data_IF_335854910591
#
_entry.id   IF_335854910591
#
_cell.length_a   1.000
_cell.length_b   1.000
_cell.length_c   1.000
_cell.angle_alpha   90.00
_cell.angle_beta   90.00
_cell.angle_gamma   90.00
#
_symmetry.space_group_name_H-M   'P 1'
#
loop_
_entity.id
_entity.type
_entity.pdbx_description
1 polymer ?
#
# COMPACT_ATOMS: atom_id res chain seq x y z
N UNK A 1 -40.18 -22.18 -7.79
CA UNK A 1 -39.23 -22.11 -6.65
C UNK A 1 -39.93 -22.55 -5.38
N UNK A 2 -39.33 -23.47 -5.03
CA UNK A 2 -39.82 -23.87 -3.68
C UNK A 2 -38.92 -23.22 -2.69
N UNK A 3 -39.41 -22.93 -1.41
CA UNK A 3 -38.80 -21.78 -0.22
C UNK A 3 -37.26 -22.20 0.12
N UNK A 4 -36.97 -23.32 -0.13
CA UNK A 4 -35.57 -23.46 0.15
C UNK A 4 -34.67 -23.06 -0.98
N UNK A 5 -35.34 -23.33 -2.15
CA UNK A 5 -34.32 -22.59 -3.09
C UNK A 5 -34.77 -21.14 -3.36
N UNK A 6 -35.63 -20.46 -3.06
CA UNK A 6 -35.77 -18.45 -3.13
C UNK A 6 -34.53 -18.50 -1.67
N UNK A 7 -35.03 -19.56 -0.16
CA UNK A 7 -33.63 -18.63 0.66
C UNK A 7 -31.99 -19.02 0.00
N UNK A 8 -31.67 -19.88 -0.75
CA UNK A 8 -30.77 -20.36 -1.48
C UNK A 8 -30.15 -19.42 -1.84
N UNK A 9 -30.99 -18.93 -3.07
CA UNK A 9 -30.37 -17.86 -4.25
C UNK A 9 -30.50 -16.49 -3.03
N UNK A 10 -30.95 -15.58 -2.49
CA UNK A 10 -31.33 -15.04 -1.66
C UNK A 10 -29.98 -14.99 -0.33
N UNK A 11 -29.58 -16.09 -0.04
CA UNK A 11 -28.16 -16.13 0.78
C UNK A 11 -27.10 -15.92 -0.42
N UNK A 12 -27.10 -16.41 -1.65
CA UNK A 12 -26.01 -16.11 -2.38
C UNK A 12 -26.07 -14.76 -2.79
N UNK A 13 -27.04 -14.15 -2.99
CA UNK A 13 -26.88 -12.66 -3.57
C UNK A 13 -26.58 -11.91 -2.55
N UNK A 14 -26.88 -12.44 -1.28
CA UNK A 14 -26.16 -11.17 -0.14
C UNK A 14 -24.71 -11.22 0.08
N UNK A 15 -24.27 -12.95 0.20
CA UNK A 15 -22.86 -12.77 -0.07
C UNK A 15 -22.20 -12.31 -1.28
N UNK A 16 -22.82 -12.09 -2.55
CA UNK A 16 -21.91 -10.94 -3.45
C UNK A 16 -22.36 -9.99 -2.99
N UNK A 17 -23.35 -9.17 -2.55
CA UNK A 17 -23.40 -8.24 -2.45
C UNK A 17 -22.64 -7.85 -1.30
N UNK A 18 -22.19 -8.48 -0.42
CA UNK A 18 -21.06 -7.90 0.52
C UNK A 18 -19.71 -8.37 0.03
N UNK A 19 -19.49 -9.49 -0.85
CA UNK A 19 -18.16 -9.14 -1.29
C UNK A 19 -18.23 -8.03 -2.38
N UNK A 20 -18.24 -7.55 -3.29
CA UNK A 20 -19.04 -6.61 -4.01
C UNK A 20 -18.41 -5.20 -3.01
N UNK A 21 -19.49 -5.08 -2.13
CA UNK A 21 -19.57 -3.99 -1.12
C UNK A 21 -17.91 -3.70 -0.52
N UNK A 22 -17.58 -4.95 -0.36
CA UNK A 22 -16.14 -5.08 0.32
C UNK A 22 -15.32 -4.38 -0.91
N UNK A 23 -15.14 -4.69 -1.96
CA UNK A 23 -14.16 -4.52 -2.82
C UNK A 23 -14.31 -3.55 -3.84
N UNK A 24 -15.05 -2.76 -3.08
CA UNK A 24 -15.97 -1.24 -3.84
C UNK A 24 -15.31 -0.27 -2.98
N UNK A 25 -14.93 -0.93 -1.31
CA UNK A 25 -14.88 -0.08 -0.30
C UNK A 25 -14.24 -0.16 0.58
N UNK A 26 -13.03 -1.31 0.75
CA UNK A 26 -11.88 -1.34 1.55
C UNK A 26 -10.80 -0.63 0.40
N UNK A 27 -9.53 -1.01 0.90
CA UNK A 27 -9.27 -0.81 2.13
C UNK A 27 -9.94 0.45 3.23
N UNK A 28 -10.19 -0.20 4.97
CA UNK A 28 -10.49 0.89 5.78
C UNK A 28 -9.17 1.31 6.74
N UNK A 29 -9.67 3.08 6.86
CA UNK A 29 -8.51 3.43 7.69
C UNK A 29 -8.74 3.08 9.04
N UNK A 30 -7.92 1.64 9.58
CA UNK A 30 -8.21 1.64 11.21
C UNK A 30 -6.75 0.44 11.30
N UNK A 31 -6.95 0.27 12.53
CA UNK A 31 -5.15 -0.49 13.05
C UNK A 31 -6.15 -1.61 13.82
N UNK A 32 -7.68 -2.53 13.89
CA UNK A 32 -8.16 -3.63 14.22
C UNK A 32 -8.93 -4.05 13.41
N UNK A 33 -9.04 -5.20 13.54
CA UNK A 33 -10.52 -5.99 13.26
C UNK A 33 -10.41 -6.49 11.65
N UNK A 34 -11.87 -5.77 11.57
CA UNK A 34 -12.28 -5.67 9.57
C UNK A 34 -11.12 -4.41 9.00
N UNK A 35 -11.18 -3.18 9.76
CA UNK A 35 -9.66 -2.07 9.70
C UNK A 35 -9.01 -2.81 9.01
N UNK A 36 -8.69 -3.79 9.51
CA UNK A 36 -7.23 -4.20 8.82
C UNK A 36 -7.22 -4.66 7.59
N UNK A 37 -8.77 -5.10 7.10
CA UNK A 37 -8.34 -5.97 5.90
C UNK A 37 -7.74 -4.96 4.68
N UNK A 38 -7.01 -5.78 3.74
CA UNK A 38 -6.94 -5.04 2.73
C UNK A 38 -8.21 -4.99 1.51
N UNK A 39 -7.89 -3.36 1.06
CA UNK A 39 -8.91 -3.84 -0.29
C UNK A 39 -8.34 -4.56 -1.90
N UNK A 40 -8.83 -3.89 -2.83
CA UNK A 40 -8.50 -4.67 -3.79
C UNK A 40 -7.99 -3.58 -4.90
N UNK A 41 -8.58 -2.65 -5.07
CA UNK A 41 -9.04 -1.47 -5.91
C UNK A 41 -7.93 -0.17 -5.20
N UNK A 42 -6.73 -0.07 -5.97
CA UNK A 42 -5.91 1.32 -6.01
C UNK A 42 -6.49 2.66 -6.20
N UNK A 43 -6.87 2.62 -7.60
CA UNK A 43 -8.03 3.95 -8.27
C UNK A 43 -6.83 4.77 -8.17
N UNK A 44 -7.29 6.09 -8.50
CA UNK A 44 -6.32 7.14 -9.34
C UNK A 44 -5.61 7.25 -10.01
N UNK A 45 -5.28 8.28 -11.08
CA UNK A 45 -4.30 8.21 -12.46
C UNK A 45 -2.86 7.80 -12.41
N UNK A 46 -2.32 6.96 -13.33
CA UNK A 46 -1.80 6.22 -13.37
C UNK A 46 -0.71 7.67 -14.21
N UNK A 47 0.54 7.97 -12.87
CA UNK A 47 1.92 8.90 -13.67
C UNK A 47 2.90 8.94 -13.05
N UNK A 48 3.90 9.50 -14.35
CA UNK A 48 5.13 9.00 -14.23
C UNK A 48 5.74 10.09 -12.55
N UNK A 49 6.77 9.13 -11.92
CA UNK A 49 7.36 9.66 -10.61
C UNK A 49 7.61 11.05 -10.89
N UNK A 50 7.50 12.23 -10.12
CA UNK A 50 7.55 13.63 -9.85
C UNK A 50 9.27 13.44 -9.81
N UNK A 51 10.00 14.27 -9.97
CA UNK A 51 11.70 14.35 -10.12
C UNK A 51 12.12 14.85 -8.11
N UNK A 52 11.10 14.96 -7.01
CA UNK A 52 10.75 15.41 -6.20
C UNK A 52 9.67 15.11 -5.24
N UNK A 53 9.58 14.04 -4.33
CA UNK A 53 8.47 13.58 -3.54
C UNK A 53 7.73 14.82 -2.18
N UNK A 54 9.22 15.28 -1.69
CA UNK A 54 8.90 16.09 -1.05
C UNK A 54 7.83 17.11 -0.82
N UNK A 55 7.46 17.62 -2.14
CA UNK A 55 6.29 18.60 -2.49
C UNK A 55 4.95 18.08 -1.94
N UNK A 56 5.12 16.79 -2.08
CA UNK A 56 3.87 15.94 -1.45
C UNK A 56 3.70 15.82 -0.21
N UNK A 57 4.51 15.80 0.43
CA UNK A 57 4.76 15.98 2.40
C UNK A 57 2.84 16.76 2.73
N UNK A 58 3.09 18.04 1.78
CA UNK A 58 2.46 19.42 2.99
C UNK A 58 0.94 19.72 2.07
N UNK A 59 1.23 19.01 0.61
CA UNK A 59 -0.33 19.12 -0.03
C UNK A 59 -0.88 17.69 -0.15
N UNK A 60 -0.20 16.33 0.09
CA UNK A 60 -1.07 15.80 0.43
C UNK A 60 -1.27 15.05 1.88
N UNK A 61 -3.05 14.78 2.48
CA UNK A 61 -2.87 14.89 4.08
C UNK A 61 -3.20 13.09 4.00
N UNK A 62 -2.66 12.18 5.03
CA UNK A 62 -3.23 11.39 5.66
C UNK A 62 -2.33 10.27 4.68
N UNK A 63 -2.87 9.20 5.03
CA UNK A 63 -2.22 7.57 4.52
C UNK A 63 -2.25 8.15 2.78
N UNK A 64 -1.15 7.35 2.29
CA UNK A 64 -1.34 6.70 0.78
C UNK A 64 -1.95 5.04 0.59
N UNK A 65 -2.29 4.97 -0.21
CA UNK A 65 -2.55 3.49 -1.05
C UNK A 65 -1.83 2.86 -1.35
N UNK A 66 -1.15 1.74 -0.48
CA UNK A 66 -0.11 0.49 -1.41
C UNK A 66 -1.07 -0.45 -2.28
N UNK A 67 -0.19 -0.97 -2.92
CA UNK A 67 -0.24 -1.88 -4.06
C UNK A 67 0.58 -3.28 -4.01
N UNK A 68 0.59 -3.56 -4.06
CA UNK A 68 2.18 -4.83 -4.72
C UNK A 68 1.50 -5.37 -5.81
N UNK A 69 2.68 -5.81 -6.52
CA UNK A 69 2.61 -6.60 -7.47
C UNK A 69 1.78 -8.32 -7.41
N UNK A 70 1.53 -9.09 -8.21
CA UNK A 70 0.84 -10.37 -7.64
C UNK A 70 0.01 -10.61 -7.37
N UNK A 71 -0.67 -11.98 -6.76
CA UNK A 71 -1.86 -12.37 -6.60
C UNK A 71 -1.62 -12.97 -5.11
N UNK A 72 -2.66 -12.59 -4.02
CA UNK A 72 -3.75 -11.52 -4.50
C UNK A 72 -2.99 -10.08 -4.21
N UNK A 73 -4.10 -9.56 -4.61
CA UNK A 73 -3.19 -7.87 -5.58
C UNK A 73 -3.91 -6.88 -4.24
N UNK A 74 -3.48 -6.93 -3.16
CA UNK A 74 -3.73 -6.34 -1.88
C UNK A 74 -3.71 -4.86 -2.15
N UNK A 75 -4.65 -4.23 -1.69
CA UNK A 75 -4.29 -2.59 -0.82
C UNK A 75 -4.21 -2.64 0.40
N UNK A 76 -2.81 -1.54 0.58
CA UNK A 76 -3.14 -1.33 1.87
C UNK A 76 -3.02 0.25 2.35
N UNK A 77 -3.36 0.66 3.09
CA UNK A 77 -2.88 1.96 3.69
C UNK A 77 -1.69 1.76 4.69
N UNK A 78 -0.51 2.95 4.29
CA UNK A 78 0.51 3.49 4.64
C UNK A 78 0.91 4.51 5.26
N UNK A 79 1.51 4.94 6.57
CA UNK A 79 1.96 5.90 6.69
C UNK A 79 3.35 6.24 5.53
N UNK A 80 3.30 7.66 5.14
CA UNK A 80 4.21 7.73 4.30
C UNK A 80 5.17 9.21 4.19
N UNK A 81 6.66 9.13 4.30
CA UNK A 81 7.20 10.40 4.00
C UNK A 81 8.04 10.50 2.36
N UNK A 82 7.66 11.67 1.50
CA UNK A 82 8.10 11.65 0.39
C UNK A 82 9.67 12.39 0.56
N UNK A 83 10.35 12.33 -0.22
CA UNK A 83 11.81 12.33 0.05
C UNK A 83 12.54 12.86 -1.80
N UNK A 84 13.18 13.19 -1.93
CA UNK A 84 13.61 13.58 -3.54
C UNK A 84 13.74 12.35 -4.55
N UNK A 85 14.48 10.95 -4.15
CA UNK A 85 14.59 9.51 -4.00
C UNK A 85 13.52 9.01 -4.25
N UNK A 86 12.44 9.10 -3.62
CA UNK A 86 11.15 8.66 -3.47
C UNK A 86 10.35 8.24 -2.18
N UNK A 87 9.59 7.41 -2.06
CA UNK A 87 8.82 7.52 -0.77
C UNK A 87 9.57 6.43 0.69
N UNK A 88 9.75 6.95 2.08
CA UNK A 88 9.88 5.88 2.99
C UNK A 88 8.52 5.90 3.41
N UNK A 89 8.47 4.87 3.93
CA UNK A 89 7.24 4.19 4.82
C UNK A 89 7.52 2.94 5.81
N UNK A 90 6.85 3.05 7.11
CA UNK A 90 7.05 2.23 8.68
C UNK A 90 6.07 1.07 8.52
N UNK A 91 6.22 0.21 9.57
CA UNK A 91 5.30 -0.66 9.48
C UNK A 91 6.17 -1.58 11.29
N UNK A 92 5.20 -1.95 11.80
CA UNK A 92 5.64 -2.83 12.50
C UNK A 92 6.03 -3.80 12.70
N UNK A 93 6.52 -3.92 13.88
CA UNK A 93 7.29 -5.45 13.67
C UNK A 93 6.66 -6.82 13.80
N UNK A 94 5.16 -7.07 13.54
CA UNK A 94 4.86 -8.17 13.87
C UNK A 94 4.24 -8.59 12.82
N UNK A 95 5.50 -9.00 11.84
CA UNK A 95 5.33 -10.02 10.57
C UNK A 95 4.07 -9.18 9.18
N UNK A 96 3.90 -8.29 9.85
CA UNK A 96 2.54 -7.73 8.17
C UNK A 96 3.15 -7.92 6.94
N UNK A 97 1.74 -9.08 6.59
CA UNK A 97 1.94 -9.78 5.09
C UNK A 97 2.36 -8.59 3.88
N UNK A 98 2.53 -7.55 3.90
CA UNK A 98 3.06 -6.40 3.02
C UNK A 98 4.61 -6.98 2.82
N UNK A 99 4.94 -6.57 3.81
CA UNK A 99 6.58 -6.03 4.75
C UNK A 99 6.94 -7.85 4.50
N UNK A 100 6.42 -8.96 4.49
CA UNK A 100 6.76 -10.32 4.21
C UNK A 100 6.95 -10.46 2.81
N UNK A 101 6.01 -9.83 2.25
CA UNK A 101 5.98 -10.13 0.51
C UNK A 101 7.17 -9.42 -0.19
N UNK A 102 7.56 -8.19 0.15
CA UNK A 102 8.85 -7.30 0.08
C UNK A 102 9.74 -8.20 -0.07
N UNK A 103 10.22 -9.01 1.01
CA UNK A 103 10.94 -10.00 1.39
C UNK A 103 11.58 -11.23 0.72
N UNK A 104 9.62 -12.00 0.27
CA UNK A 104 9.43 -13.08 -0.72
C UNK A 104 9.90 -13.14 -1.79
N UNK A 105 9.21 -11.72 -2.64
CA UNK A 105 8.32 -12.12 -3.60
C UNK A 105 9.12 -10.62 -4.41
N UNK A 106 10.21 -9.48 -3.64
CA UNK A 106 10.28 -8.31 -4.57
C UNK A 106 9.65 -6.75 -4.27
N UNK A 107 9.72 -6.06 -4.20
CA UNK A 107 8.98 -4.86 -3.37
C UNK A 107 8.19 -4.63 -4.81
N UNK A 108 8.05 -4.40 -5.90
CA UNK A 108 7.47 -4.52 -7.06
C UNK A 108 5.91 -3.84 -6.92
N UNK A 109 5.53 -2.36 -7.35
CA UNK A 109 4.14 -1.95 -6.58
C UNK A 109 3.75 -0.76 -7.17
N UNK A 110 2.84 -0.20 -6.83
CA UNK A 110 2.05 0.74 -6.82
C UNK A 110 1.69 1.69 -5.81
N UNK A 111 2.28 2.87 -5.77
CA UNK A 111 1.79 4.09 -4.56
C UNK A 111 0.74 4.90 -5.22
N UNK A 112 -0.22 5.49 -4.68
CA UNK A 112 -1.25 6.30 -4.69
C UNK A 112 -1.33 7.37 -3.69
N UNK A 113 -0.62 8.24 -4.06
CA UNK A 113 -0.48 9.64 -3.03
C UNK A 113 -1.59 10.46 -3.55
N UNK A 114 -2.86 11.19 -2.73
CA UNK A 114 -3.75 11.75 -3.01
C UNK A 114 -4.51 10.90 -4.37
N UNK A 115 -4.81 12.01 -5.71
CA UNK A 115 -5.50 11.10 -7.07
C UNK A 115 -4.53 10.66 -7.97
N UNK A 116 -3.00 10.65 -7.59
CA UNK A 116 -2.01 10.27 -8.62
C UNK A 116 -1.38 8.61 -7.82
N UNK A 117 -0.86 7.75 -8.87
CA UNK A 117 -0.39 6.72 -8.81
C UNK A 117 0.45 6.24 -9.43
N UNK A 118 1.56 6.01 -8.94
CA UNK A 118 2.75 6.16 -9.37
C UNK A 118 3.69 4.48 -9.25
N UNK A 119 4.15 3.96 -10.26
CA UNK A 119 5.04 2.45 -10.37
C UNK A 119 6.16 2.76 -9.50
N UNK A 120 6.15 2.16 -8.70
CA UNK A 120 7.78 1.98 -7.31
C UNK A 120 7.76 0.38 -7.19
N UNK A 121 9.02 0.28 -6.84
CA UNK A 121 9.86 -0.56 -6.41
C UNK A 121 10.17 -0.47 -4.42
N UNK A 122 9.74 -1.13 -3.50
CA UNK A 122 10.14 -1.33 -2.44
C UNK A 122 11.54 -1.81 -2.05
N UNK A 123 12.37 -1.61 -1.06
CA UNK A 123 13.18 -2.30 -0.46
C UNK A 123 13.58 -1.85 0.86
N UNK A 124 13.50 -3.04 1.79
CA UNK A 124 13.74 -3.02 3.39
C UNK A 124 14.89 -2.42 3.72
N UNK A 125 14.91 -1.40 4.55
CA UNK A 125 16.13 -0.56 5.03
C UNK A 125 16.40 -1.70 6.44
N UNK A 126 17.78 -2.30 6.25
CA UNK A 126 17.93 -3.13 7.53
C UNK A 126 19.56 -2.77 8.20
N UNK A 127 20.07 -1.43 7.13
CA UNK A 127 21.31 -0.83 7.58
C UNK A 127 20.91 0.54 8.62
N UNK A 128 22.18 1.04 9.13
CA UNK A 128 22.34 2.42 9.77
C UNK A 128 21.32 3.41 9.45
N UNK A 129 21.39 3.90 8.22
CA UNK A 129 19.60 4.53 7.44
C UNK A 129 19.00 4.35 8.08
N UNK A 130 18.40 3.00 8.46
CA UNK A 130 16.81 2.64 9.52
C UNK A 130 16.74 4.27 10.43
N UNK A 131 17.35 4.62 10.95
CA UNK A 131 16.28 5.17 12.00
C UNK A 131 16.64 6.78 11.64
N UNK A 132 17.60 6.64 10.68
CA UNK A 132 17.61 8.29 9.96
C UNK A 132 16.42 8.78 9.23
N UNK A 133 15.84 7.51 8.16
CA UNK A 133 14.47 7.28 7.89
C UNK A 133 13.42 7.12 8.58
N UNK A 134 13.19 6.51 9.55
CA UNK A 134 12.24 6.81 10.57
C UNK A 134 12.22 7.76 11.31
N UNK A 135 13.16 8.57 11.66
CA UNK A 135 13.14 10.01 12.25
C UNK A 135 12.33 11.22 10.84
N UNK A 136 12.09 10.77 9.87
CA UNK A 136 11.69 11.90 9.18
C UNK A 136 10.38 11.31 9.08
N UNK A 137 10.00 10.47 9.03
CA UNK A 137 8.14 9.42 9.10
C UNK A 137 7.86 10.26 10.64
N UNK A 138 8.85 9.98 11.61
CA UNK A 138 8.67 10.39 13.03
C UNK A 138 8.01 12.00 12.87
N UNK A 139 9.56 12.99 12.13
CA UNK A 139 9.02 14.30 12.40
C UNK A 139 7.73 14.89 11.63
N UNK A 140 7.44 13.86 10.28
CA UNK A 140 6.10 14.29 9.40
C UNK A 140 5.00 14.09 10.44
N UNK A 141 4.72 13.27 11.21
CA UNK A 141 4.24 12.71 11.89
C UNK A 141 3.91 13.75 13.53
N UNK A 142 4.74 14.62 13.17
CA UNK A 142 4.76 15.12 14.93
C UNK A 142 5.14 14.30 15.97
N UNK A 143 5.84 13.25 15.90
CA UNK A 143 5.55 12.33 16.94
C UNK A 143 7.16 11.61 17.46
N UNK A 144 7.52 11.85 18.87
CA UNK A 144 8.79 11.11 19.20
C UNK A 144 9.09 9.77 18.62
N UNK A 145 10.25 9.41 19.01
CA UNK A 145 10.73 7.90 18.26
C UNK A 145 10.32 6.85 19.43
N UNK A 146 10.70 7.24 20.79
CA UNK A 146 10.60 6.77 21.42
C UNK A 146 9.00 5.91 21.86
N UNK A 147 7.87 6.94 21.71
CA UNK A 147 6.76 6.60 21.47
C UNK A 147 5.93 6.17 20.55
N UNK A 148 4.91 5.01 21.08
CA UNK A 148 4.42 4.15 20.06
C UNK A 148 3.26 5.09 19.28
N UNK A 149 2.82 5.03 17.61
CA UNK A 149 2.49 5.88 16.97
C UNK A 149 0.50 5.53 17.63
N UNK A 150 0.45 4.95 17.79
CA UNK A 150 -1.03 4.38 18.76
C UNK A 150 -1.13 3.24 19.49
N UNK A 151 -2.07 3.70 20.49
CA UNK A 151 -2.42 2.48 22.16
C UNK A 151 -1.97 0.96 21.44
N UNK A 152 -0.98 0.54 21.77
CA UNK A 152 -0.98 -1.11 21.92
C UNK A 152 -0.32 -1.20 20.79
N UNK A 153 0.80 -0.06 20.01
CA UNK A 153 1.62 -0.46 18.89
C UNK A 153 3.15 -0.44 19.95
N UNK A 154 4.15 -1.00 19.01
CA UNK A 154 5.46 -0.95 19.63
C UNK A 154 5.66 0.62 19.41
N UNK A 155 6.94 1.16 20.04
CA UNK A 155 7.53 2.55 19.72
C UNK A 155 7.88 3.02 18.30
N UNK A 156 8.20 3.57 17.81
CA UNK A 156 8.69 4.17 16.56
C UNK A 156 10.12 3.71 16.24
N UNK A 157 11.00 3.51 17.14
CA UNK A 157 12.15 3.41 16.64
C UNK A 157 12.20 1.45 16.44
N UNK A 158 11.50 0.79 16.72
CA UNK A 158 11.80 -0.58 16.70
C UNK A 158 10.73 -0.38 15.84
N UNK A 159 10.21 -0.02 14.69
CA UNK A 159 9.41 -0.13 13.14
C UNK A 159 10.36 -0.60 11.89
N UNK A 160 9.62 -1.00 11.53
CA UNK A 160 10.52 -1.89 10.17
C UNK A 160 10.35 -0.55 8.66
N UNK A 161 11.25 -0.35 8.13
CA UNK A 161 11.53 0.92 7.43
C UNK A 161 11.48 0.25 6.08
N UNK A 162 10.76 0.79 5.23
CA UNK A 162 11.01 0.69 3.53
C UNK A 162 10.98 1.70 2.39
N UNK A 163 12.15 1.73 1.58
CA UNK A 163 12.44 2.49 0.78
C UNK A 163 11.29 2.37 -0.35
N UNK A 164 10.88 3.23 -0.89
CA UNK A 164 9.93 2.91 -2.62
C UNK A 164 10.42 3.74 -3.30
N UNK A 165 11.35 3.36 -4.24
CA UNK A 165 12.01 3.71 -5.68
C UNK A 165 11.03 3.94 -6.83
N UNK A 166 10.80 5.15 -7.56
CA UNK A 166 10.49 4.84 -9.02
C UNK A 166 10.67 4.14 -9.69
N UNK A 167 9.86 3.62 -10.70
CA UNK A 167 10.06 2.24 -11.63
C UNK A 167 9.67 3.08 -13.16
N UNK A 168 10.51 3.19 -13.95
CA UNK A 168 10.42 3.54 -15.32
C UNK A 168 8.86 3.54 -15.98
N UNK A 169 7.98 4.03 -16.19
CA UNK A 169 6.91 3.56 -16.57
C UNK A 169 7.02 2.90 -18.44
N UNK A 170 7.34 3.47 -18.79
CA UNK A 170 7.98 2.73 -20.40
C UNK A 170 8.24 2.07 -21.00
N UNK A 171 8.96 1.40 -19.63
CA UNK A 171 9.67 -0.39 -19.75
C UNK A 171 7.98 -0.99 -19.39
N UNK A 172 7.53 -0.50 -18.70
CA UNK A 172 5.95 -1.57 -18.06
C UNK A 172 5.05 -1.31 -19.19
N UNK A 173 4.96 -0.45 -19.68
CA UNK A 173 3.85 0.15 -20.77
C UNK A 173 4.37 -0.97 -22.10
N UNK A 174 5.62 -0.93 -22.86
CA UNK A 174 6.14 -1.79 -23.54
C UNK A 174 6.19 -3.50 -23.13
N UNK A 175 6.68 -3.48 -21.93
CA UNK A 175 6.35 -5.03 -21.50
C UNK A 175 5.06 -5.78 -21.30
N UNK A 176 3.95 -4.94 -21.38
CA UNK A 176 2.62 -5.47 -21.23
C UNK A 176 1.91 -5.13 -23.02
N UNK A 177 2.78 -4.58 -24.22
CA UNK A 177 2.05 -4.55 -25.23
C UNK A 177 2.84 -5.80 -26.23
N UNK A 178 4.01 -6.09 -25.76
CA UNK A 178 4.74 -7.37 -25.84
C UNK A 178 4.05 -8.60 -25.62
N UNK A 179 3.26 -8.75 -24.47
CA UNK A 179 2.45 -9.77 -23.68
C UNK A 179 1.08 -9.91 -24.65
N UNK A 180 0.91 -9.16 -25.36
CA UNK A 180 -0.50 -8.96 -26.00
C UNK A 180 -0.05 -8.96 -27.55
N UNK A 181 0.93 -8.87 -28.41
CA UNK A 181 1.39 -9.05 -29.45
C UNK A 181 1.95 -10.50 -29.97
N UNK A 182 2.17 -10.97 -29.17
CA UNK A 182 2.99 -12.55 -29.37
C UNK A 182 1.85 -13.88 -30.10
N UNK A 183 0.48 -13.04 -30.00
CA UNK A 183 -0.74 -14.18 -30.84
C UNK A 183 -1.33 -13.52 -31.67
N UNK A 184 -0.06 -13.86 -32.81
CA UNK A 184 -0.79 -13.53 -34.22
C UNK A 184 -0.22 -14.97 -35.17
#
# INVERSE_FOLDING_TARGET
MNKYEIAGVSAGVLILAALFGWIFTAPYLSNQGLGRMPGLIIGGTLTEAPEDFTSLNETVQGPMLMKQSGFPPFVHYLSWVGTPEGVITATRPDGGLWAQRVRDRGGNGLLRIGEETYAMEAFEILDENRMSMMQQGADKSGRPLDEPLYPGSEPLNEWEVFFWRPRDIMRLVVSNKIKWGSEQ
#
